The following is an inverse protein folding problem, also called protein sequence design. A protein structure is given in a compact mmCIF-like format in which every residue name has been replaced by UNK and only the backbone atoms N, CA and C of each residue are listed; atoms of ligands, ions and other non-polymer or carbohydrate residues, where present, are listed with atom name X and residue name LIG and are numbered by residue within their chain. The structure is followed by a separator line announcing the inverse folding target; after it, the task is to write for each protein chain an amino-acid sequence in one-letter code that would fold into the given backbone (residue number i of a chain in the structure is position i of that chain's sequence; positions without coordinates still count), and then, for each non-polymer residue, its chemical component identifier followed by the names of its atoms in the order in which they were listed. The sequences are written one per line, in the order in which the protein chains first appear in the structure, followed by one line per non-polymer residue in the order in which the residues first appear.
data_IF_816508029731
#
_entry.id   IF_816508029731
#
_cell.length_a   1.000
_cell.length_b   1.000
_cell.length_c   1.000
_cell.angle_alpha   90.00
_cell.angle_beta   90.00
_cell.angle_gamma   90.00
#
_symmetry.space_group_name_H-M   'P 1'
#
loop_
_entity.id
_entity.type
_entity.pdbx_description
1 polymer ?
#
# COMPACT_ATOMS: atom_id res chain seq x y z
N UNK A 1 -1.59 18.86 6.23
CA UNK A 1 -0.80 19.22 7.11
C UNK A 1 0.05 20.49 6.75
N UNK A 2 0.84 21.26 7.52
CA UNK A 2 1.69 22.42 7.29
C UNK A 2 2.66 22.22 8.75
N UNK A 3 3.52 22.60 8.54
CA UNK A 3 4.95 22.61 9.65
C UNK A 3 4.26 23.43 10.93
N UNK A 4 3.47 24.67 10.56
CA UNK A 4 2.63 25.76 11.33
C UNK A 4 1.61 25.23 11.82
N UNK A 5 0.63 24.64 10.87
CA UNK A 5 -0.61 24.17 11.47
C UNK A 5 -1.00 22.84 12.04
N UNK A 6 -0.10 22.09 11.79
CA UNK A 6 -0.01 20.44 11.88
C UNK A 6 -1.32 19.70 10.93
N UNK A 7 -2.23 18.91 11.27
CA UNK A 7 -3.37 17.84 10.36
C UNK A 7 -4.24 18.87 10.75
N UNK A 8 -4.95 19.12 9.67
CA UNK A 8 -6.11 20.31 10.47
C UNK A 8 -7.08 19.56 8.74
N UNK A 9 -7.97 20.09 8.63
CA UNK A 9 -9.31 20.44 7.91
C UNK A 9 -9.90 18.76 7.01
N UNK A 10 -10.34 17.44 8.06
CA UNK A 10 -10.79 16.81 8.11
C UNK A 10 -12.44 16.85 8.01
N UNK A 11 -12.46 15.69 6.81
CA UNK A 11 -13.54 16.10 6.17
C UNK A 11 -13.94 14.80 5.08
N UNK A 12 -15.29 13.82 4.78
CA UNK A 12 -15.16 13.46 3.80
C UNK A 12 -16.24 14.28 2.59
N UNK A 13 -15.93 13.51 1.64
CA UNK A 13 -16.48 14.19 0.28
C UNK A 13 -16.29 13.23 -0.51
N UNK A 14 -17.25 13.63 -2.01
CA UNK A 14 -17.28 12.43 -2.71
C UNK A 14 -16.04 12.35 -3.76
N UNK A 15 -15.91 11.49 -4.06
CA UNK A 15 -14.58 10.87 -4.53
C UNK A 15 -14.57 12.36 -6.13
N UNK A 16 -13.25 12.40 -6.34
CA UNK A 16 -13.03 13.22 -7.35
C UNK A 16 -11.87 13.72 -7.98
N UNK A 17 -11.73 14.56 -9.08
CA UNK A 17 -10.26 14.60 -9.16
C UNK A 17 -9.14 15.79 -8.19
N UNK A 18 -7.98 14.95 -8.17
CA UNK A 18 -7.36 16.09 -7.56
C UNK A 18 -6.56 17.06 -8.08
N UNK A 19 -6.73 18.41 -7.71
CA UNK A 19 -5.92 19.65 -8.41
C UNK A 19 -4.80 19.39 -7.67
N UNK A 20 -3.37 19.50 -8.55
CA UNK A 20 -2.37 19.62 -7.98
C UNK A 20 -1.47 20.61 -9.05
N UNK A 21 -0.39 21.13 -8.01
CA UNK A 21 0.42 21.93 -9.30
C UNK A 21 1.29 20.83 -9.87
N UNK A 22 1.89 21.49 -11.48
CA UNK A 22 2.43 20.97 -11.93
C UNK A 22 4.14 20.75 -11.34
N UNK A 23 4.36 21.25 -10.52
CA UNK A 23 5.57 21.58 -9.68
C UNK A 23 5.90 20.75 -8.76
N UNK A 24 4.19 20.21 -8.01
CA UNK A 24 4.40 18.91 -6.77
C UNK A 24 5.21 18.25 -6.56
N UNK A 25 5.78 18.09 -5.82
CA UNK A 25 7.19 17.45 -5.65
C UNK A 25 6.73 15.79 -5.10
N UNK A 26 5.71 15.27 -5.09
CA UNK A 26 5.58 13.71 -5.24
C UNK A 26 4.82 13.45 -6.89
N UNK A 27 4.82 14.80 -7.52
CA UNK A 27 5.05 13.95 -8.99
C UNK A 27 6.48 14.04 -9.62
N UNK A 28 7.82 14.45 -9.15
CA UNK A 28 8.85 14.34 -9.54
C UNK A 28 9.77 13.39 -8.39
N UNK A 29 9.48 13.41 -7.70
CA UNK A 29 10.08 12.83 -6.41
C UNK A 29 9.58 11.89 -5.70
N UNK A 30 8.12 11.18 -6.23
CA UNK A 30 7.19 10.22 -5.32
C UNK A 30 7.30 10.52 -3.72
N UNK A 31 7.38 11.43 -3.08
CA UNK A 31 7.41 10.98 -1.66
C UNK A 31 5.95 11.03 -1.46
N UNK A 32 5.82 9.98 -1.44
CA UNK A 32 4.72 9.41 -0.95
C UNK A 32 4.52 7.89 -0.53
N UNK A 33 3.45 7.27 0.37
CA UNK A 33 3.35 6.58 0.94
C UNK A 33 1.86 5.65 1.17
N UNK A 34 1.69 4.25 1.19
CA UNK A 34 0.20 4.33 1.25
C UNK A 34 0.05 3.28 2.44
N UNK A 35 -1.43 2.73 2.53
CA UNK A 35 -1.77 1.59 3.35
C UNK A 35 -2.60 0.88 2.32
N UNK A 36 -2.98 -0.45 2.83
CA UNK A 36 -3.90 -1.26 2.24
C UNK A 36 -4.62 -1.73 3.29
N UNK A 37 -5.68 -1.95 3.36
CA UNK A 37 -6.71 -2.82 4.53
C UNK A 37 -7.97 -3.18 3.77
N UNK A 38 -8.88 -4.34 4.41
CA UNK A 38 -10.37 -4.23 3.98
C UNK A 38 -10.62 -4.15 4.97
N UNK A 39 -12.10 -4.10 4.59
CA UNK A 39 -13.22 -4.27 5.66
C UNK A 39 -14.61 -5.44 5.08
N UNK A 40 -14.62 -6.11 5.62
CA UNK A 40 -15.44 -7.28 5.73
C UNK A 40 -17.17 -7.17 6.54
N UNK A 41 -17.91 -7.65 5.65
CA UNK A 41 -19.29 -8.29 6.36
C UNK A 41 -19.19 -9.35 6.57
N UNK A 42 -19.72 -9.55 7.80
CA UNK A 42 -19.82 -10.92 8.61
C UNK A 42 -21.03 -11.70 7.83
N UNK A 43 -21.55 -12.97 8.42
CA UNK A 43 -22.45 -13.73 8.54
C UNK A 43 -23.88 -13.15 8.86
N UNK A 44 -23.80 -11.96 9.87
CA UNK A 44 -24.95 -11.44 10.87
C UNK A 44 -24.61 -10.25 10.17
N UNK A 45 -24.56 -9.92 9.35
CA UNK A 45 -24.19 -8.65 8.72
C UNK A 45 -23.34 -7.36 9.21
N UNK A 46 -22.69 -7.45 10.48
CA UNK A 46 -21.76 -6.53 11.00
C UNK A 46 -20.50 -6.24 10.23
N UNK A 47 -20.37 -5.14 10.31
CA UNK A 47 -18.83 -5.02 9.54
C UNK A 47 -17.63 -4.37 10.02
N UNK A 48 -16.41 -5.57 9.68
CA UNK A 48 -15.25 -6.08 10.40
C UNK A 48 -13.91 -5.47 9.46
N UNK A 49 -13.21 -4.47 10.20
CA UNK A 49 -11.86 -4.23 10.41
C UNK A 49 -10.87 -5.28 10.75
N UNK A 50 -9.42 -5.81 10.09
CA UNK A 50 -8.23 -6.60 10.89
C UNK A 50 -7.54 -5.78 11.36
N UNK A 51 -7.20 -5.39 12.40
CA UNK A 51 -6.00 -4.85 13.15
C UNK A 51 -5.63 -3.33 12.54
N UNK A 52 -6.58 -2.15 11.96
CA UNK A 52 -6.19 -1.30 11.71
C UNK A 52 -5.24 -0.19 12.31
N UNK A 53 -4.78 -0.40 13.43
CA UNK A 53 -4.03 0.33 13.75
C UNK A 53 -2.61 -0.37 13.63
N UNK A 54 -2.13 -1.42 12.83
CA UNK A 54 -0.80 -2.13 12.59
C UNK A 54 -0.66 -1.12 11.44
N UNK A 55 -1.68 -1.24 10.66
CA UNK A 55 -1.47 -0.24 9.03
C UNK A 55 -1.09 1.11 9.51
N UNK A 56 -1.33 1.66 10.46
CA UNK A 56 -1.57 3.24 10.46
C UNK A 56 0.43 3.09 11.48
N UNK A 57 0.75 2.33 12.10
CA UNK A 57 2.17 2.33 12.65
C UNK A 57 2.79 1.67 11.66
N UNK A 58 2.75 0.77 10.54
CA UNK A 58 3.22 0.52 9.38
C UNK A 58 3.56 1.75 8.04
N UNK A 59 2.42 2.99 8.48
CA UNK A 59 2.58 3.98 7.40
C UNK A 59 3.43 4.87 8.28
N UNK A 60 3.30 4.87 9.64
CA UNK A 60 4.84 6.07 10.53
C UNK A 60 5.95 5.75 10.07
N UNK A 61 6.25 4.19 10.09
CA UNK A 61 7.72 3.43 9.64
C UNK A 61 8.43 4.13 8.26
N UNK A 62 6.90 4.04 7.61
CA UNK A 62 7.27 4.21 5.97
C UNK A 62 7.42 5.89 6.15
N UNK A 63 6.61 6.86 6.58
CA UNK A 63 6.76 7.83 6.47
C UNK A 63 7.82 8.70 7.03
N UNK A 64 8.46 8.08 8.20
CA UNK A 64 9.82 8.17 8.43
C UNK A 64 10.78 7.87 7.79
N UNK A 65 11.05 6.90 7.16
CA UNK A 65 12.26 6.39 6.09
C UNK A 65 12.01 7.99 5.14
N UNK A 66 10.61 8.65 4.74
CA UNK A 66 10.38 9.44 3.77
C UNK A 66 10.77 10.85 4.05
N UNK A 67 11.17 10.96 5.49
CA UNK A 67 11.07 11.79 6.15
C UNK A 67 9.43 12.97 5.76
N UNK A 68 8.58 11.80 5.77
CA UNK A 68 7.29 13.07 5.84
C UNK A 68 6.71 12.62 7.40
N UNK A 69 5.75 13.72 7.40
CA UNK A 69 5.16 13.76 8.95
C UNK A 69 4.32 12.69 9.44
N UNK A 70 4.16 12.09 10.50
CA UNK A 70 3.70 11.45 11.48
C UNK A 70 1.98 11.45 11.36
N UNK A 71 1.30 10.38 11.21
CA UNK A 71 -0.04 10.62 11.38
C UNK A 71 -0.88 9.96 12.38
N UNK A 72 -0.85 10.32 13.07
CA UNK A 72 -1.13 9.58 14.40
C UNK A 72 -2.34 8.33 14.51
N UNK A 73 -2.02 7.16 14.87
CA UNK A 73 -2.80 5.86 15.15
C UNK A 73 -4.31 5.97 15.08
N UNK A 74 -4.59 6.90 16.34
CA UNK A 74 -5.96 7.05 16.70
C UNK A 74 -6.55 7.93 15.71
N UNK A 75 -5.74 9.54 15.20
CA UNK A 75 -6.51 9.44 13.71
C UNK A 75 -6.84 9.17 12.80
N UNK A 76 -5.89 7.94 12.30
CA UNK A 76 -5.86 6.73 11.27
C UNK A 76 -6.95 6.07 11.33
N UNK A 77 -6.66 5.43 12.54
CA UNK A 77 -8.08 4.27 12.84
C UNK A 77 -9.71 5.04 12.62
N UNK A 78 -9.76 6.50 13.57
CA UNK A 78 -10.78 7.09 13.08
C UNK A 78 -11.50 7.39 11.87
N UNK A 79 -10.50 8.17 11.30
CA UNK A 79 -10.74 8.38 9.70
C UNK A 79 -11.47 7.05 8.23
N UNK A 80 -10.55 5.76 9.18
CA UNK A 80 -11.04 4.57 8.50
C UNK A 80 -12.04 4.04 8.83
N UNK A 81 -12.77 4.41 10.00
CA UNK A 81 -14.16 3.83 11.04
C UNK A 81 -14.92 4.66 10.41
N UNK A 82 -15.03 5.86 9.99
CA UNK A 82 -15.75 7.10 9.63
C UNK A 82 -16.10 7.00 8.06
N UNK A 83 -15.15 6.84 7.32
CA UNK A 83 -15.23 6.34 5.73
C UNK A 83 -16.35 4.97 6.04
N UNK A 84 -15.85 4.29 6.80
CA UNK A 84 -16.60 2.82 6.39
C UNK A 84 -17.78 3.16 6.52
N UNK A 85 -18.07 3.78 7.68
CA UNK A 85 -19.27 3.90 8.03
C UNK A 85 -20.38 4.54 7.08
N UNK A 86 -19.91 5.49 6.17
CA UNK A 86 -20.31 6.37 5.29
C UNK A 86 -20.75 5.61 4.10
N UNK A 87 -19.79 4.73 4.05
CA UNK A 87 -19.47 3.45 2.51
C UNK A 87 -20.22 1.92 3.12
N UNK A 88 -20.89 2.12 4.32
CA UNK A 88 -21.50 0.54 4.47
C UNK A 88 -22.00 -0.22 3.97
N UNK A 89 -22.71 0.63 2.84
CA UNK A 89 -23.34 -0.16 1.37
C UNK A 89 -22.33 -0.38 0.54
N UNK A 90 -21.36 -0.36 0.41
CA UNK A 90 -20.40 -0.56 -0.48
C UNK A 90 -19.69 -1.87 0.21
N UNK A 91 -19.71 -1.79 1.03
CA UNK A 91 -19.36 -3.46 1.93
C UNK A 91 -20.04 -4.64 1.42
N UNK A 92 -19.35 -5.57 0.48
CA UNK A 92 -20.41 -6.85 0.01
C UNK A 92 -20.84 -7.58 0.93
N UNK A 93 -21.76 -8.60 0.54
CA UNK A 93 -21.88 -10.12 1.51
C UNK A 93 -21.15 -10.80 0.46
N UNK A 94 -20.91 -11.06 -1.02
CA UNK A 94 -20.98 -12.45 -1.34
C UNK A 94 -19.41 -13.03 -0.98
N UNK A 95 -19.36 -14.08 -1.05
CA UNK A 95 -18.04 -14.75 -0.23
C UNK A 95 -16.68 -14.63 -1.20
N UNK A 96 -15.61 -14.22 -0.67
CA UNK A 96 -14.66 -13.94 -0.98
C UNK A 96 -14.10 -12.49 -1.49
N UNK A 97 -15.09 -11.40 -1.45
CA UNK A 97 -15.13 -10.28 -1.49
C UNK A 97 -15.55 -9.06 0.02
N UNK A 98 -14.64 -7.81 -0.17
CA UNK A 98 -14.05 -7.20 0.70
C UNK A 98 -14.00 -5.41 0.09
N UNK A 99 -14.63 -4.65 0.65
CA UNK A 99 -14.42 -3.38 0.59
C UNK A 99 -12.69 -3.19 0.97
N UNK A 100 -12.15 -2.92 -0.11
CA UNK A 100 -10.92 -2.57 -0.05
C UNK A 100 -10.46 -0.99 -0.14
N UNK A 101 -9.33 -0.49 0.77
CA UNK A 101 -9.21 0.47 1.88
C UNK A 101 -8.47 0.78 1.52
N UNK A 102 -7.88 2.49 0.37
CA UNK A 102 -6.26 3.08 0.62
C UNK A 102 -5.97 4.19 1.28
N UNK A 103 -5.91 4.24 2.45
CA UNK A 103 -5.41 5.07 3.12
C UNK A 103 -3.91 5.53 1.90
N UNK A 104 -3.24 6.66 1.90
CA UNK A 104 -2.09 7.03 1.09
C UNK A 104 -2.06 8.87 1.48
N UNK A 105 -0.65 8.95 1.34
CA UNK A 105 0.01 10.80 2.17
C UNK A 105 0.98 10.71 1.39
N UNK A 106 0.67 11.75 0.84
CA UNK A 106 2.15 12.73 -0.20
C UNK A 106 2.21 13.71 0.22
N UNK A 107 3.29 14.36 -0.51
CA UNK A 107 3.65 15.52 -0.20
C UNK A 107 2.64 16.75 -1.61
N UNK A 108 2.28 17.66 -1.09
CA UNK A 108 1.56 18.79 -1.90
C UNK A 108 2.37 19.95 -2.21
N UNK A 109 3.33 20.27 -1.38
CA UNK A 109 4.66 21.44 -1.76
C UNK A 109 4.67 21.82 -3.50
N UNK A 110 4.72 23.09 -3.77
CA UNK A 110 4.92 23.05 -4.98
C UNK A 110 6.43 23.34 -5.21
N UNK A 111 7.26 22.64 -5.49
CA UNK A 111 8.40 22.73 -5.75
C UNK A 111 9.31 21.41 -6.47
N UNK A 112 10.53 22.00 -7.45
CA UNK A 112 11.18 21.08 -7.88
C UNK A 112 12.55 20.88 -7.40
N UNK A 113 12.74 21.24 -6.25
CA UNK A 113 14.10 20.81 -5.26
C UNK A 113 13.71 19.66 -4.94
N UNK A 114 14.78 18.41 -4.75
CA UNK A 114 14.91 17.51 -3.86
C UNK A 114 14.78 17.86 -2.39
N UNK A 115 14.24 17.83 -1.91
CA UNK A 115 13.79 17.96 -0.09
C UNK A 115 12.92 17.49 0.53
N UNK A 116 12.97 17.77 1.82
CA UNK A 116 11.97 17.33 2.78
C UNK A 116 10.99 18.49 2.31
N UNK A 117 9.19 18.00 1.96
CA UNK A 117 8.21 18.90 1.80
C UNK A 117 7.81 19.55 3.05
N UNK A 118 7.62 20.72 2.81
CA UNK A 118 6.59 21.39 3.99
C UNK A 118 5.52 21.28 4.07
N UNK A 119 4.21 20.54 3.69
CA UNK A 119 3.24 20.31 3.45
C UNK A 119 2.54 19.17 2.50
N UNK A 120 1.77 18.54 3.15
CA UNK A 120 1.76 17.32 3.13
C UNK A 120 0.00 16.93 2.88
N UNK A 121 -0.32 16.06 2.04
CA UNK A 121 -2.02 15.69 2.34
C UNK A 121 -2.54 14.19 2.37
N UNK A 122 -3.22 13.62 3.12
CA UNK A 122 -3.21 12.46 4.42
C UNK A 122 -4.73 12.33 3.46
N UNK A 123 -5.10 11.19 2.57
CA UNK A 123 -6.22 10.37 1.79
C UNK A 123 -6.88 9.17 2.43
N UNK A 124 -7.88 9.01 2.01
CA UNK A 124 -8.42 7.43 2.21
C UNK A 124 -9.25 7.02 1.24
N UNK A 125 -8.91 6.44 0.13
CA UNK A 125 -10.16 6.24 -0.71
C UNK A 125 -10.74 4.41 -0.50
N UNK A 126 -11.66 3.81 -1.50
CA UNK A 126 -12.23 2.49 -1.40
C UNK A 126 -12.84 2.52 -2.40
N UNK A 127 -12.63 0.76 -2.54
CA UNK A 127 -13.73 0.09 -3.60
C UNK A 127 -13.85 -0.94 -3.50
N UNK A 128 -15.18 -1.77 -3.69
CA UNK A 128 -15.36 -2.45 -3.65
C UNK A 128 -14.49 -4.13 -4.68
N UNK A 129 -13.95 -4.98 -3.99
CA UNK A 129 -13.15 -6.11 -4.22
C UNK A 129 -13.60 -7.41 -4.20
N UNK A 130 -13.35 -8.40 -5.34
CA UNK A 130 -13.60 -9.89 -5.41
C UNK A 130 -12.17 -10.14 -4.83
N UNK A 131 -12.21 -12.02 -5.31
CA UNK A 131 -10.81 -12.55 -5.40
C UNK A 131 -9.73 -11.67 -5.89
N UNK A 132 -8.52 -12.03 -5.10
CA UNK A 132 -7.05 -11.76 -5.53
C UNK A 132 -6.48 -12.44 -6.74
N UNK A 133 -7.04 -13.94 -6.89
CA UNK A 133 -6.71 -14.27 -8.10
C UNK A 133 -8.12 -14.90 -8.69
N UNK A 134 -7.62 -15.18 -10.15
CA UNK A 134 -9.05 -15.20 -11.38
C UNK A 134 -9.08 -17.15 -10.51
N UNK A 135 -8.00 -17.56 -10.64
CA UNK A 135 -7.64 -18.41 -10.11
C UNK A 135 -8.04 -19.33 -8.85
N UNK A 136 -8.71 -18.22 -8.11
CA UNK A 136 -9.19 -18.46 -6.12
C UNK A 136 -8.11 -19.08 -6.07
N UNK A 137 -7.60 -20.36 -5.25
CA UNK A 137 -6.55 -21.16 -4.13
C UNK A 137 -6.23 -21.97 -5.39
N UNK A 138 -6.29 -22.14 -6.64
CA UNK A 138 -5.35 -23.29 -7.23
C UNK A 138 -4.40 -22.23 -7.54
N UNK A 139 -2.65 -23.27 -7.47
CA UNK A 139 -2.07 -23.54 -7.45
C UNK A 139 -1.62 -22.43 -8.97
N UNK A 140 -0.82 -21.24 -8.57
CA UNK A 140 -0.09 -20.32 -9.85
C UNK A 140 1.33 -20.62 -9.95
N UNK A 141 1.72 -20.53 -10.99
CA UNK A 141 3.48 -20.44 -11.16
C UNK A 141 3.94 -18.78 -11.15
N UNK A 142 5.15 -19.33 -10.40
CA UNK A 142 5.74 -18.01 -10.11
C UNK A 142 7.20 -18.04 -10.77
N UNK A 143 7.60 -16.64 -11.21
CA UNK A 143 9.11 -16.24 -11.67
C UNK A 143 9.95 -16.14 -10.65
N UNK A 144 11.08 -17.01 -10.60
CA UNK A 144 12.39 -16.71 -9.77
C UNK A 144 13.06 -15.37 -10.30
N UNK A 145 13.09 -14.34 -9.94
CA UNK A 145 13.25 -12.99 -10.76
C UNK A 145 15.06 -12.86 -10.42
N UNK A 146 16.59 -13.40 -11.56
CA UNK A 146 17.71 -13.62 -10.67
C UNK A 146 18.28 -12.30 -11.52
N UNK A 147 18.17 -11.30 -12.49
CA UNK A 147 18.65 -10.51 -13.05
C UNK A 147 17.93 -9.11 -12.28
N UNK A 148 16.47 -8.57 -12.02
CA UNK A 148 16.01 -7.26 -11.35
C UNK A 148 16.27 -7.52 -10.06
N UNK A 149 16.16 -6.85 -9.46
CA UNK A 149 15.69 -6.23 -7.74
C UNK A 149 14.99 -5.39 -7.35
N UNK A 150 14.09 -6.26 -6.45
CA UNK A 150 13.18 -5.14 -5.76
C UNK A 150 13.55 -4.29 -4.71
N UNK A 151 14.94 -4.90 -3.63
CA UNK A 151 15.02 -4.20 -2.73
C UNK A 151 16.74 -4.42 -2.46
N UNK A 152 17.33 -3.85 -1.78
CA UNK A 152 18.40 -3.91 -1.29
C UNK A 152 18.91 -3.61 0.15
N UNK A 153 20.11 -3.75 0.80
CA UNK A 153 20.06 -3.35 2.17
C UNK A 153 20.23 -1.52 2.26
N UNK A 154 19.95 -1.39 3.18
CA UNK A 154 19.73 0.32 3.54
C UNK A 154 18.96 1.13 2.35
N UNK A 155 18.27 0.33 1.58
CA UNK A 155 17.46 0.66 0.60
C UNK A 155 15.86 1.51 0.88
N UNK A 156 14.87 1.20 0.43
CA UNK A 156 13.42 1.56 1.01
C UNK A 156 12.50 0.42 0.47
N UNK A 157 12.75 -0.93 0.32
CA UNK A 157 12.58 -2.18 0.58
C UNK A 157 11.70 -2.49 1.47
N UNK A 158 11.46 -1.60 2.79
CA UNK A 158 10.75 -1.87 4.02
C UNK A 158 9.26 -1.11 4.17
N UNK A 159 9.63 0.09 3.07
CA UNK A 159 8.60 1.19 2.96
C UNK A 159 7.67 0.75 2.24
N UNK A 160 6.49 1.05 2.83
CA UNK A 160 5.10 1.25 1.33
C UNK A 160 4.93 2.55 0.41
N UNK A 161 5.88 3.14 -0.06
CA UNK A 161 6.03 3.64 -1.09
C UNK A 161 6.25 3.36 -2.96
N UNK A 162 5.51 4.50 -3.44
CA UNK A 162 5.41 4.46 -4.84
C UNK A 162 6.78 3.91 -5.50
N UNK A 163 7.58 4.27 -5.32
CA UNK A 163 9.19 4.08 -5.86
C UNK A 163 9.26 2.50 -5.98
N UNK A 164 8.88 1.72 -5.04
CA UNK A 164 9.26 0.15 -4.47
C UNK A 164 8.68 -0.58 -5.68
N UNK A 165 7.06 0.23 -5.77
CA UNK A 165 6.44 -0.60 -6.97
C UNK A 165 6.69 -0.50 -8.13
N UNK A 166 6.41 0.99 -8.80
CA UNK A 166 7.32 1.18 -9.75
C UNK A 166 8.09 0.96 -10.35
N UNK A 167 9.33 0.37 -9.44
CA UNK A 167 10.27 -0.39 -9.86
C UNK A 167 10.12 -1.90 -10.17
N UNK A 168 9.15 -2.42 -9.57
CA UNK A 168 9.05 -3.70 -9.53
C UNK A 168 7.90 -4.05 -10.49
N UNK A 169 7.62 -3.13 -11.44
CA UNK A 169 6.57 -3.35 -12.96
C UNK A 169 7.26 -4.21 -14.04
N UNK A 170 8.29 -4.27 -13.98
CA UNK A 170 9.22 -4.31 -15.16
C UNK A 170 8.84 -5.85 -15.33
N UNK A 171 9.48 -6.12 -13.98
CA UNK A 171 9.64 -7.46 -13.33
C UNK A 171 8.71 -8.33 -13.66
N UNK A 172 7.31 -7.74 -13.21
CA UNK A 172 6.22 -8.37 -13.12
C UNK A 172 5.49 -8.67 -14.96
N UNK A 173 5.71 -7.09 -15.25
CA UNK A 173 5.42 -7.41 -16.90
C UNK A 173 6.37 -8.63 -18.04
N UNK A 174 7.84 -8.94 -17.11
CA UNK A 174 8.57 -10.01 -17.77
C UNK A 174 7.79 -11.40 -17.19
N UNK A 175 7.29 -11.99 -15.87
CA UNK A 175 6.98 -12.63 -15.85
C UNK A 175 5.51 -12.86 -16.59
N UNK A 176 4.63 -12.38 -16.54
CA UNK A 176 3.05 -12.37 -17.81
C UNK A 176 3.84 -12.97 -18.97
N UNK A 177 4.55 -11.88 -19.51
CA UNK A 177 4.75 -12.32 -21.12
C UNK A 177 5.03 -14.22 -21.25
N UNK A 178 5.73 -14.54 -20.08
CA UNK A 178 6.49 -15.66 -19.78
C UNK A 178 5.49 -16.63 -19.08
N UNK A 179 4.14 -15.93 -19.16
CA UNK A 179 2.71 -16.96 -18.32
C UNK A 179 3.24 -17.20 -16.76
N UNK A 180 4.07 -16.47 -16.24
CA UNK A 180 3.42 -16.81 -14.96
C UNK A 180 3.00 -15.22 -14.05
N UNK A 181 2.51 -15.56 -12.98
CA UNK A 181 1.33 -15.44 -12.40
C UNK A 181 1.80 -13.79 -11.53
N UNK A 182 3.21 -14.38 -10.87
CA UNK A 182 3.99 -13.91 -9.94
C UNK A 182 5.19 -13.50 -10.01
N UNK A 183 6.18 -12.47 -9.35
CA UNK A 183 7.66 -12.46 -9.62
C UNK A 183 8.00 -13.18 -7.78
N UNK A 184 9.00 -13.97 -7.81
CA UNK A 184 9.63 -14.03 -6.60
C UNK A 184 11.08 -13.42 -6.85
N UNK A 185 11.07 -12.53 -5.68
CA UNK A 185 12.38 -11.30 -5.94
C UNK A 185 13.23 -12.18 -4.78
N UNK A 186 14.99 -12.07 -5.28
CA UNK A 186 16.11 -12.67 -4.48
C UNK A 186 16.54 -11.44 -4.15
N UNK A 187 17.83 -11.87 -2.92
CA UNK A 187 18.39 -10.79 -2.14
C UNK A 187 19.26 -10.05 -3.64
N UNK A 188 19.28 -8.60 -3.23
CA UNK A 188 19.95 -8.19 -4.33
C UNK A 188 21.46 -7.84 -4.01
N UNK A 189 22.36 -8.51 -3.10
CA UNK A 189 23.42 -8.69 -3.20
C UNK A 189 23.76 -10.06 -3.96
N UNK A 190 23.44 -11.41 -3.18
CA UNK A 190 23.65 -12.49 -3.66
C UNK A 190 23.03 -13.11 -4.67
N UNK A 191 21.63 -13.22 -4.89
CA UNK A 191 20.56 -13.24 -5.53
C UNK A 191 20.76 -14.51 -5.46
N UNK A 192 20.35 -15.22 -4.23
CA UNK A 192 20.43 -16.32 -3.67
C UNK A 192 18.90 -16.25 -2.63
N UNK A 193 18.76 -15.66 -1.57
CA UNK A 193 18.55 -15.41 -0.57
C UNK A 193 16.98 -14.60 -0.76
N UNK A 194 15.38 -15.51 -0.72
CA UNK A 194 14.17 -15.08 -1.09
C UNK A 194 14.05 -13.86 -0.28
N UNK A 195 13.36 -12.67 -0.55
CA UNK A 195 12.96 -11.58 0.08
C UNK A 195 11.68 -11.51 -0.21
N UNK A 196 10.82 -11.56 -1.18
CA UNK A 196 9.31 -11.33 -1.38
C UNK A 196 8.89 -11.89 -2.48
N UNK A 197 7.53 -12.48 -2.49
CA UNK A 197 7.34 -12.56 -3.65
C UNK A 197 5.98 -11.53 -4.31
N UNK A 198 6.30 -10.92 -5.51
CA UNK A 198 5.34 -9.73 -6.00
C UNK A 198 5.19 -8.97 -5.03
N UNK A 199 3.83 -8.75 -4.66
CA UNK A 199 3.45 -7.36 -3.73
C UNK A 199 2.65 -7.98 -2.33
N UNK A 200 3.10 -9.55 -2.23
CA UNK A 200 2.46 -10.09 -1.22
C UNK A 200 3.33 -10.45 -0.21
N UNK A 201 2.79 -11.29 1.04
CA UNK A 201 3.37 -11.84 1.90
C UNK A 201 3.69 -13.29 1.15
N UNK A 202 5.00 -14.18 1.69
CA UNK A 202 4.71 -15.34 1.45
C UNK A 202 5.63 -16.66 2.63
N UNK A 203 4.69 -17.56 2.75
CA UNK A 203 5.21 -18.72 3.58
C UNK A 203 5.45 -20.04 3.12
N UNK A 204 6.64 -20.38 4.13
CA UNK A 204 7.04 -21.55 2.89
C UNK A 204 6.51 -22.73 4.07
N UNK A 205 6.27 -23.58 3.78
CA UNK A 205 6.05 -25.39 4.05
C UNK A 205 7.47 -25.97 4.01
N UNK A 206 8.12 -26.28 4.88
CA UNK A 206 9.18 -27.44 4.92
C UNK A 206 9.41 -28.16 5.73
N UNK A 207 9.22 -29.68 5.52
CA UNK A 207 9.56 -30.90 6.87
C UNK A 207 8.20 -30.65 7.87
N UNK A 208 7.28 -30.22 6.94
CA UNK A 208 5.78 -29.98 8.19
C UNK A 208 5.63 -29.05 8.91
N UNK A 209 6.65 -27.64 9.26
CA UNK A 209 6.96 -26.49 9.60
C UNK A 209 6.41 -25.46 8.56
N UNK A 210 6.10 -24.15 9.00
CA UNK A 210 5.68 -22.89 8.20
C UNK A 210 6.66 -21.99 8.63
N UNK A 211 7.22 -21.23 7.50
CA UNK A 211 8.69 -20.10 8.36
C UNK A 211 7.97 -19.02 7.46
#
# INVERSE_FOLDING_TARGET
WTKEDGWKDARIVPEGPITMDPACVTLHYAQETFEGMKAYRTAEGKIQLFRPEMNAKRMINSNARLCMPEFPVDMFVEAVKALVKVEEDWVPSEPETSLYIRPFMFATEAALGVHMASAYKFMIICCPVGAYYAEGINPVKILVEDELVRAVKGGTGFTKCGGNYAGSILGQVKAEKMGYSQVLWLDGEHRKYVEEVGTMNIMFKIAGEIY
#
